data_IF_127472415520
#
_entry.id   IF_127472415520
#
_cell.length_a   1.000
_cell.length_b   1.000
_cell.length_c   1.000
_cell.angle_alpha   90.00
_cell.angle_beta   90.00
_cell.angle_gamma   90.00
#
_symmetry.space_group_name_H-M   'P 1'
#
loop_
_entity.id
_entity.type
_entity.pdbx_description
1 polymer ?
#
# COMPACT_ATOMS: atom_id res chain seq x y z
N UNK A 1 -52.10 5.15 4.32
CA UNK A 1 -50.79 6.28 4.20
C UNK A 1 -49.95 5.80 2.93
N UNK A 2 -49.92 6.52 2.34
CA UNK A 2 -49.17 6.41 0.87
C UNK A 2 -47.49 6.22 1.32
N UNK A 3 -46.62 5.45 0.77
CA UNK A 3 -45.70 5.39 0.80
C UNK A 3 -45.23 6.31 -0.41
N UNK A 4 -44.88 7.16 -0.35
CA UNK A 4 -43.69 8.46 -1.50
C UNK A 4 -42.40 7.53 -1.56
N UNK A 5 -42.58 7.05 -2.68
CA UNK A 5 -41.68 6.32 -3.21
C UNK A 5 -40.76 7.28 -3.73
N UNK A 6 -39.69 8.06 -3.26
CA UNK A 6 -38.80 9.09 -3.30
C UNK A 6 -37.74 8.39 -4.58
N UNK A 7 -37.67 9.19 -6.08
CA UNK A 7 -37.05 8.94 -7.10
C UNK A 7 -35.39 8.93 -6.73
N UNK A 8 -34.52 7.86 -6.72
CA UNK A 8 -33.23 7.49 -6.58
C UNK A 8 -32.70 8.47 -8.25
N UNK A 9 -32.31 9.82 -6.82
CA UNK A 9 -31.58 10.77 -8.62
C UNK A 9 -30.28 10.14 -8.98
N UNK A 10 -29.73 9.61 -9.40
CA UNK A 10 -28.43 9.63 -9.90
C UNK A 10 -27.78 10.25 -10.38
N UNK A 11 -27.49 11.12 -9.12
CA UNK A 11 -25.87 11.85 -8.47
C UNK A 11 -25.31 11.42 -7.91
N UNK A 12 -23.54 11.39 -7.86
CA UNK A 12 -22.93 10.72 -7.61
C UNK A 12 -22.96 10.73 -5.99
N UNK A 13 -22.77 8.97 -5.26
CA UNK A 13 -23.32 9.57 -3.98
C UNK A 13 -22.34 9.78 -3.28
N UNK A 14 -22.73 10.75 -1.89
CA UNK A 14 -22.45 11.89 -1.21
C UNK A 14 -21.30 11.38 -0.40
N UNK A 15 -21.72 9.93 -0.13
CA UNK A 15 -20.17 9.03 -0.13
C UNK A 15 -19.22 9.26 -0.84
N UNK A 16 -18.76 9.27 -2.03
CA UNK A 16 -17.87 8.73 -2.94
C UNK A 16 -16.99 10.10 -2.65
N UNK A 17 -18.13 11.23 -2.99
CA UNK A 17 -17.60 12.93 -3.26
C UNK A 17 -16.71 12.86 -1.49
N UNK A 18 -17.57 12.24 -0.72
CA UNK A 18 -16.52 12.19 1.05
C UNK A 18 -15.37 11.50 0.97
N UNK A 19 -15.67 10.21 0.42
CA UNK A 19 -14.03 9.32 0.04
C UNK A 19 -13.01 10.32 -0.35
N UNK A 20 -13.33 10.58 -1.35
CA UNK A 20 -12.10 11.23 -2.43
C UNK A 20 -11.81 12.41 -2.22
N UNK A 21 -12.57 13.37 -0.65
CA UNK A 21 -11.85 14.50 -0.08
C UNK A 21 -10.94 14.28 0.92
N UNK A 22 -11.64 12.68 1.59
CA UNK A 22 -10.46 12.06 2.62
C UNK A 22 -9.49 11.66 2.08
N UNK A 23 -9.35 10.92 1.26
CA UNK A 23 -8.15 10.92 0.28
C UNK A 23 -7.04 11.72 -0.23
N UNK A 24 -7.92 12.94 -0.34
CA UNK A 24 -7.47 14.00 -1.15
C UNK A 24 -6.69 15.00 0.00
N UNK A 25 -6.93 15.20 1.34
CA UNK A 25 -6.53 15.88 2.17
C UNK A 25 -6.40 15.41 3.31
N UNK A 26 -4.97 14.84 3.84
CA UNK A 26 -4.70 14.10 5.38
C UNK A 26 -5.42 14.77 6.53
N UNK A 27 -5.04 15.96 6.59
CA UNK A 27 -5.64 16.73 7.71
C UNK A 27 -7.19 16.90 7.87
N UNK A 28 -8.01 17.00 7.07
CA UNK A 28 -8.99 16.89 6.74
C UNK A 28 -9.92 15.00 7.09
N UNK A 29 -8.75 14.00 7.09
CA UNK A 29 -9.00 12.65 7.73
C UNK A 29 -8.66 13.11 9.24
N UNK A 30 -7.88 13.30 9.59
CA UNK A 30 -7.47 13.71 10.98
C UNK A 30 -8.60 14.40 11.90
N UNK A 31 -8.95 15.71 11.25
CA UNK A 31 -10.29 16.13 11.75
C UNK A 31 -11.83 15.41 12.09
N UNK A 32 -11.61 14.86 10.89
CA UNK A 32 -12.95 14.00 11.17
C UNK A 32 -12.54 12.99 11.78
N UNK A 33 -11.90 12.30 12.14
CA UNK A 33 -11.24 11.38 13.37
C UNK A 33 -11.82 11.89 14.61
N UNK A 34 -11.47 12.91 14.68
CA UNK A 34 -11.37 13.07 16.34
C UNK A 34 -12.85 14.10 16.99
N UNK A 35 -13.43 14.50 15.70
CA UNK A 35 -14.74 14.80 15.59
C UNK A 35 -15.90 13.44 15.91
N UNK A 36 -15.43 12.35 15.26
CA UNK A 36 -15.97 11.32 15.06
C UNK A 36 -15.87 10.62 16.79
N UNK A 37 -15.12 10.58 17.65
CA UNK A 37 -14.58 10.07 18.94
C UNK A 37 -15.47 11.42 19.54
N UNK A 38 -15.21 12.51 19.34
CA UNK A 38 -15.74 13.19 20.37
C UNK A 38 -17.94 13.02 20.20
N UNK A 39 -18.12 12.01 19.56
CA UNK A 39 -19.63 12.10 19.11
C UNK A 39 -20.22 11.34 20.67
N UNK A 40 -21.14 11.39 20.91
CA UNK A 40 -21.57 10.83 22.32
C UNK A 40 -22.04 9.90 22.24
N UNK A 41 -22.90 8.56 22.64
CA UNK A 41 -22.72 7.24 22.38
C UNK A 41 -24.17 7.36 22.01
N UNK A 42 -25.03 8.14 22.14
CA UNK A 42 -26.95 7.88 21.63
C UNK A 42 -26.67 8.40 20.07
N UNK A 43 -25.56 9.03 19.45
CA UNK A 43 -25.81 9.15 17.81
C UNK A 43 -24.74 8.09 17.59
N UNK A 44 -24.51 6.88 17.91
CA UNK A 44 -23.09 5.64 18.04
C UNK A 44 -23.77 5.03 15.89
N UNK A 45 -24.84 5.80 15.48
CA UNK A 45 -25.05 5.31 14.02
C UNK A 45 -24.23 6.30 12.77
N UNK A 46 -24.38 7.32 14.17
CA UNK A 46 -23.02 8.27 12.57
C UNK A 46 -21.83 8.42 12.91
N UNK A 47 -21.32 7.66 14.50
CA UNK A 47 -19.96 7.68 14.02
C UNK A 47 -19.63 6.52 13.63
N UNK A 48 -20.50 5.11 13.91
CA UNK A 48 -19.83 4.17 13.01
C UNK A 48 -20.12 4.25 11.64
N UNK A 49 -20.97 5.24 11.14
CA UNK A 49 -20.88 5.38 9.49
C UNK A 49 -19.54 6.38 9.12
N UNK A 50 -18.76 7.59 10.02
CA UNK A 50 -18.08 7.98 10.32
C UNK A 50 -16.43 7.40 9.98
N UNK A 51 -16.50 6.17 10.79
CA UNK A 51 -15.25 5.17 10.83
C UNK A 51 -15.58 4.41 9.82
N UNK A 52 -16.83 3.62 9.09
CA UNK A 52 -16.92 2.83 7.64
C UNK A 52 -16.01 3.59 6.74
N UNK A 53 -16.54 5.11 6.56
CA UNK A 53 -15.91 6.21 5.75
C UNK A 53 -14.40 5.92 5.89
N UNK A 54 -14.01 5.83 6.80
CA UNK A 54 -12.35 6.60 7.32
C UNK A 54 -11.44 4.67 6.63
N UNK A 55 -12.40 3.78 6.91
CA UNK A 55 -11.89 2.50 6.30
C UNK A 55 -11.78 2.42 4.99
N UNK A 56 -13.40 2.73 4.26
CA UNK A 56 -13.09 2.59 2.76
C UNK A 56 -11.71 3.83 2.24
N UNK A 57 -11.73 4.74 2.81
CA UNK A 57 -10.73 5.24 1.95
C UNK A 57 -9.20 4.73 2.40
N UNK A 58 -9.15 4.28 3.63
CA UNK A 58 -7.80 3.67 4.01
C UNK A 58 -7.29 2.21 3.12
N UNK A 59 -8.53 1.53 2.90
CA UNK A 59 -8.45 0.35 2.03
C UNK A 59 -8.30 1.07 0.46
N UNK A 60 -8.98 2.12 -0.11
CA UNK A 60 -8.65 2.83 -1.20
C UNK A 60 -7.45 3.32 -1.76
N UNK A 61 -6.70 4.09 -0.57
CA UNK A 61 -5.51 4.41 -0.76
C UNK A 61 -4.60 3.03 -1.26
N UNK A 62 -4.68 2.16 -0.20
CA UNK A 62 -3.78 0.99 -0.67
C UNK A 62 -3.87 0.43 -1.58
N UNK A 63 -5.06 0.48 -1.97
CA UNK A 63 -5.29 0.02 -3.39
C UNK A 63 -4.44 0.61 -4.56
N UNK A 64 -4.59 1.92 -3.98
CA UNK A 64 -3.89 3.00 -5.00
C UNK A 64 -1.69 2.95 -4.92
N UNK A 65 -1.51 2.49 -3.95
CA UNK A 65 -0.39 2.28 -4.04
C UNK A 65 -0.02 1.50 -5.21
N UNK A 66 1.48 1.97 -5.80
CA UNK A 66 1.61 1.17 -7.31
C UNK A 66 2.98 1.00 -6.81
N UNK A 67 2.83 -0.63 -6.98
CA UNK A 67 3.83 -1.22 -6.07
C UNK A 67 4.75 -1.12 -7.71
N UNK A 68 6.10 -0.63 -7.38
CA UNK A 68 7.23 -1.02 -8.35
C UNK A 68 8.02 -2.50 -8.04
N UNK A 69 8.43 -3.11 -9.23
CA UNK A 69 8.69 -4.42 -9.55
C UNK A 69 10.27 -4.57 -8.66
N UNK A 70 10.04 -5.44 -8.11
CA UNK A 70 11.29 -5.31 -7.15
C UNK A 70 12.25 -6.33 -7.70
N UNK A 71 13.83 -5.66 -8.31
CA UNK A 71 14.87 -6.31 -8.82
C UNK A 71 15.94 -6.54 -7.53
N UNK A 72 16.54 -7.57 -7.63
CA UNK A 72 17.49 -7.95 -6.61
C UNK A 72 18.54 -6.96 -7.20
N UNK A 73 19.18 -7.05 -8.37
CA UNK A 73 20.09 -6.04 -9.03
C UNK A 73 20.12 -4.37 -8.78
N UNK A 74 18.97 -4.34 -8.08
CA UNK A 74 19.15 -2.84 -8.13
C UNK A 74 19.61 -2.53 -6.38
N UNK A 75 20.16 -3.67 -5.85
CA UNK A 75 20.78 -2.94 -4.36
C UNK A 75 21.90 -3.89 -4.37
N UNK A 76 22.28 -4.56 -5.04
CA UNK A 76 23.35 -5.17 -5.11
C UNK A 76 24.96 -4.17 -6.09
N UNK A 77 25.31 -3.28 -5.36
CA UNK A 77 25.82 -1.73 -5.90
C UNK A 77 27.22 -1.83 -5.25
N UNK A 78 27.53 -2.16 -4.26
CA UNK A 78 29.17 -2.40 -3.95
C UNK A 78 29.25 -4.46 -3.92
N UNK A 79 30.98 -4.30 -3.66
CA UNK A 79 31.18 -5.85 -3.35
C UNK A 79 30.37 -6.46 -2.42
N UNK A 80 30.47 -5.23 -1.42
CA UNK A 80 30.15 -6.04 0.05
C UNK A 80 28.72 -6.15 -0.20
N UNK A 81 27.73 -5.56 -0.95
CA UNK A 81 25.88 -6.13 -1.11
C UNK A 81 26.07 -7.44 -1.71
N UNK A 82 27.17 -7.61 -2.55
CA UNK A 82 27.09 -9.02 -3.19
C UNK A 82 27.69 -10.13 -2.43
N UNK A 83 28.71 -9.87 -1.77
CA UNK A 83 29.46 -10.85 -0.75
C UNK A 83 28.30 -11.17 0.26
N UNK A 84 27.73 -10.04 0.95
CA UNK A 84 26.22 -10.47 1.98
C UNK A 84 25.05 -10.82 1.16
N UNK A 85 25.04 -10.50 0.54
CA UNK A 85 23.73 -11.16 -0.60
C UNK A 85 24.33 -12.72 -0.36
N UNK A 86 25.29 -13.25 -1.52
CA UNK A 86 25.66 -14.65 -1.61
C UNK A 86 26.12 -15.55 -0.05
N UNK A 87 26.38 -14.75 1.03
CA UNK A 87 26.66 -15.47 2.07
C UNK A 87 24.97 -15.41 2.60
N UNK A 88 23.91 -14.70 2.51
CA UNK A 88 22.42 -15.18 3.19
C UNK A 88 22.18 -16.14 2.30
N UNK A 89 22.21 -16.46 0.84
CA UNK A 89 21.73 -17.12 0.16
C UNK A 89 22.59 -18.41 0.32
N UNK A 90 24.08 -18.63 0.52
CA UNK A 90 24.11 -20.25 0.95
C UNK A 90 24.07 -20.73 2.55
N UNK A 91 23.57 -19.65 3.27
CA UNK A 91 22.96 -20.01 4.48
C UNK A 91 21.93 -20.27 4.56
N UNK A 92 20.58 -19.71 3.54
CA UNK A 92 19.58 -20.19 3.19
C UNK A 92 19.63 -21.61 2.42
N UNK A 93 20.62 -22.05 1.83
CA UNK A 93 20.17 -22.99 0.75
C UNK A 93 19.47 -24.12 0.70
N UNK A 94 18.38 -24.77 0.26
CA UNK A 94 17.98 -26.15 0.87
C UNK A 94 18.97 -27.47 0.80
N UNK A 95 20.79 -27.21 0.16
CA UNK A 95 21.61 -27.70 -0.04
C UNK A 95 21.51 -28.42 -1.15
N UNK A 96 20.36 -28.31 -2.03
CA UNK A 96 20.43 -28.22 -3.29
C UNK A 96 21.27 -27.63 -4.73
N UNK A 97 21.59 -26.27 -3.96
CA UNK A 97 22.87 -25.21 -4.68
C UNK A 97 21.99 -24.15 -5.40
N UNK A 98 20.27 -24.42 -5.09
CA UNK A 98 19.58 -23.62 -6.33
C UNK A 98 19.28 -21.86 -5.87
N UNK A 99 19.51 -21.55 -4.71
CA UNK A 99 19.73 -20.22 -4.22
C UNK A 99 20.72 -19.58 -4.20
N UNK A 100 21.90 -20.61 -4.14
CA UNK A 100 24.02 -19.88 -4.58
C UNK A 100 23.56 -19.98 -6.18
N UNK A 101 23.34 -20.21 -6.71
CA UNK A 101 23.18 -20.07 -8.56
C UNK A 101 22.49 -19.39 -8.96
N UNK A 102 21.08 -18.64 -8.56
CA UNK A 102 20.63 -18.05 -8.35
C UNK A 102 21.29 -16.83 -8.36
N UNK A 103 22.13 -16.50 -6.93
CA UNK A 103 22.54 -15.76 -6.14
C UNK A 103 23.51 -15.14 -7.37
N UNK A 104 24.58 -15.97 -7.89
CA UNK A 104 25.47 -15.78 -8.91
C UNK A 104 25.25 -15.28 -10.58
N UNK A 105 23.56 -15.38 -10.69
CA UNK A 105 22.98 -15.16 -11.67
C UNK A 105 22.81 -13.25 -11.36
N UNK A 106 22.60 -13.32 -10.54
CA UNK A 106 22.04 -11.82 -10.27
C UNK A 106 23.03 -10.83 -10.01
N UNK A 107 23.86 -11.37 -9.29
CA UNK A 107 25.72 -10.85 -9.11
C UNK A 107 26.04 -10.83 -10.69
N UNK A 108 25.84 -11.49 -11.35
CA UNK A 108 26.49 -11.46 -12.73
C UNK A 108 25.78 -10.08 -13.27
N UNK A 109 24.50 -10.21 -13.26
CA UNK A 109 23.32 -9.29 -13.83
C UNK A 109 23.48 -7.70 -13.14
N UNK A 110 24.50 -7.74 -11.92
CA UNK A 110 24.25 -6.62 -11.37
C UNK A 110 26.04 -6.13 -11.59
N UNK A 111 26.80 -6.93 -11.82
CA UNK A 111 28.11 -6.45 -11.91
C UNK A 111 27.64 -5.53 -13.77
N UNK A 112 27.32 -6.26 -14.45
CA UNK A 112 26.95 -6.31 -15.96
C UNK A 112 25.85 -4.55 -16.42
N UNK A 113 25.80 -4.27 -15.46
CA UNK A 113 24.74 -3.33 -15.09
C UNK A 113 25.78 -2.10 -14.58
N UNK A 114 26.94 -2.47 -13.71
CA UNK A 114 27.65 -1.38 -13.42
C UNK A 114 28.74 -1.10 -14.12
N UNK A 115 29.09 -1.96 -14.70
CA UNK A 115 30.18 -1.96 -15.93
C UNK A 115 29.50 -0.75 -17.33
N UNK A 116 28.29 -1.40 -17.59
CA UNK A 116 27.68 -0.49 -18.44
C UNK A 116 27.16 0.96 -18.14
N UNK A 117 27.62 0.95 -16.68
CA UNK A 117 27.21 2.80 -16.21
C UNK A 117 28.90 3.34 -16.79
N UNK A 118 29.81 2.87 -16.67
CA UNK A 118 31.04 3.53 -16.66
C UNK A 118 31.73 3.97 -17.74
#
# INVERSE_FOLDING_TARGET
>A
MTKKTHPLCLTRPAEQTIIEHIIANPEFANALSLEAEALEPDESEVAARLNQWLEKAQHLSDRKTNFTHFDVTDYLLTQEDRDAFLEACIEEDPGDGSLIKMAQDDIARAASRIDAKR
#
